data_IF_518459828134
#
_entry.id   IF_518459828134
#
_cell.length_a   1.000
_cell.length_b   1.000
_cell.length_c   1.000
_cell.angle_alpha   90.00
_cell.angle_beta   90.00
_cell.angle_gamma   90.00
#
_symmetry.space_group_name_H-M   'P 1'
#
loop_
_entity.id
_entity.type
_entity.pdbx_description
1 polymer ?
#
# COMPACT_ATOMS: atom_id res chain seq x y z
N UNK A 1 37.11 -42.42 -11.09
CA UNK A 1 36.27 -41.51 -10.32
C UNK A 1 36.44 -40.31 -11.36
N UNK A 2 34.93 -40.26 -11.95
CA UNK A 2 34.60 -38.54 -12.75
C UNK A 2 35.21 -37.55 -11.34
N UNK A 3 36.26 -36.35 -11.88
CA UNK A 3 36.17 -35.39 -11.27
C UNK A 3 35.10 -34.10 -12.14
N UNK A 4 33.69 -34.27 -11.67
CA UNK A 4 33.48 -33.32 -12.07
C UNK A 4 33.41 -31.91 -11.60
N UNK A 5 33.56 -31.02 -13.03
CA UNK A 5 34.18 -29.89 -12.76
C UNK A 5 33.96 -28.54 -11.76
N UNK A 6 34.38 -28.38 -10.45
CA UNK A 6 33.86 -27.94 -9.74
C UNK A 6 32.91 -26.77 -9.99
N UNK A 7 31.66 -27.06 -9.69
CA UNK A 7 30.70 -26.14 -10.28
C UNK A 7 30.86 -24.99 -9.27
N UNK A 8 31.30 -23.96 -9.79
CA UNK A 8 31.45 -22.88 -9.48
C UNK A 8 30.66 -21.99 -8.43
N UNK A 9 31.29 -21.70 -6.76
CA UNK A 9 30.39 -21.10 -6.22
C UNK A 9 30.17 -19.55 -6.70
N UNK A 10 28.68 -19.41 -6.25
CA UNK A 10 28.50 -17.74 -6.87
C UNK A 10 28.98 -17.17 -5.78
N UNK A 11 29.42 -15.80 -5.98
CA UNK A 11 30.05 -14.56 -5.76
C UNK A 11 28.33 -14.16 -4.59
N UNK A 12 29.00 -12.84 -3.97
CA UNK A 12 27.91 -11.89 -3.25
C UNK A 12 26.76 -11.83 -3.76
N UNK A 13 25.34 -11.45 -3.66
CA UNK A 13 23.61 -11.98 -4.73
C UNK A 13 24.15 -10.18 -5.35
N UNK A 14 22.88 -10.53 -5.94
CA UNK A 14 22.88 -9.14 -6.53
C UNK A 14 22.49 -8.13 -5.90
N UNK A 15 23.05 -6.64 -5.97
CA UNK A 15 22.51 -5.58 -5.25
C UNK A 15 21.06 -5.38 -5.88
N UNK A 16 20.19 -5.12 -4.67
CA UNK A 16 18.65 -4.81 -5.13
C UNK A 16 17.99 -3.61 -4.62
N UNK A 17 17.73 -2.89 -5.02
CA UNK A 17 16.52 -1.62 -4.85
C UNK A 17 15.94 -1.75 -3.26
N UNK A 18 16.33 -1.03 -2.67
CA UNK A 18 15.36 -1.48 -1.23
C UNK A 18 15.45 -2.50 -0.70
N UNK A 19 16.19 -3.41 -0.99
CA UNK A 19 16.55 -4.59 -0.46
C UNK A 19 17.61 -5.10 0.30
N UNK A 20 17.47 -6.13 1.20
CA UNK A 20 18.77 -6.48 2.24
C UNK A 20 19.17 -7.76 1.74
N UNK A 21 20.23 -8.44 1.33
CA UNK A 21 20.07 -10.32 1.30
C UNK A 21 20.27 -10.87 3.10
N UNK A 22 19.22 -12.10 2.85
CA UNK A 22 19.50 -12.53 3.84
C UNK A 22 21.30 -13.12 4.56
N UNK A 23 22.06 -12.88 3.78
CA UNK A 23 23.18 -13.61 4.12
C UNK A 23 24.36 -12.29 2.87
N UNK A 24 25.31 -11.92 3.22
CA UNK A 24 26.28 -11.32 2.67
C UNK A 24 27.59 -11.88 2.38
N UNK A 25 28.03 -13.08 2.25
CA UNK A 25 28.59 -13.78 2.31
C UNK A 25 29.50 -13.21 0.57
N UNK A 26 31.21 -14.10 0.82
CA UNK A 26 31.26 -13.83 -0.03
C UNK A 26 31.63 -14.81 -1.07
N UNK A 27 30.86 -16.05 -1.13
CA UNK A 27 31.14 -17.93 -1.41
C UNK A 27 29.69 -18.43 -1.30
N UNK A 28 28.59 -18.92 -1.96
CA UNK A 28 27.88 -19.49 -2.07
C UNK A 28 27.88 -20.78 -3.30
N UNK A 29 28.21 -22.14 -2.46
CA UNK A 29 27.76 -23.00 -3.41
C UNK A 29 26.55 -22.91 -3.82
N UNK A 30 26.51 -23.94 -5.16
CA UNK A 30 25.38 -24.42 -6.16
C UNK A 30 24.18 -24.65 -5.19
N UNK A 31 23.01 -23.88 -5.40
CA UNK A 31 21.34 -24.86 -4.56
C UNK A 31 22.13 -24.13 -3.52
N UNK A 32 22.64 -22.59 -3.20
CA UNK A 32 22.47 -21.33 -2.02
C UNK A 32 21.11 -21.00 -2.96
N UNK A 33 20.41 -20.46 -1.77
CA UNK A 33 19.26 -19.59 -1.31
C UNK A 33 19.33 -18.35 -0.67
N UNK A 34 19.58 -17.12 -1.53
CA UNK A 34 19.60 -16.26 -0.56
C UNK A 34 18.26 -15.13 -0.67
N UNK A 35 17.19 -14.84 0.30
CA UNK A 35 15.96 -14.17 0.47
C UNK A 35 16.40 -12.48 0.27
N UNK A 36 15.69 -11.55 -0.23
CA UNK A 36 15.58 -10.05 -0.17
C UNK A 36 14.60 -9.65 1.20
N UNK A 37 15.07 -9.38 2.06
CA UNK A 37 13.93 -8.30 3.06
C UNK A 37 14.00 -6.94 2.77
N UNK A 38 12.90 -6.45 2.07
CA UNK A 38 12.79 -4.74 2.39
C UNK A 38 12.96 -3.91 3.52
N UNK A 39 13.77 -2.77 2.75
CA UNK A 39 14.09 -1.43 3.88
C UNK A 39 14.05 -0.53 3.46
N UNK A 40 14.39 0.43 4.57
CA UNK A 40 13.76 2.59 3.85
C UNK A 40 12.08 2.71 3.64
N UNK A 41 11.59 1.61 3.96
CA UNK A 41 10.10 1.67 4.09
C UNK A 41 9.28 1.46 3.22
N UNK A 42 9.94 0.42 2.40
CA UNK A 42 9.72 -0.23 1.03
C UNK A 42 8.80 -1.27 1.45
N UNK A 43 7.69 -1.90 0.64
CA UNK A 43 7.43 -3.28 0.85
C UNK A 43 7.66 -4.34 -0.03
N UNK A 44 6.88 -5.59 -0.02
CA UNK A 44 7.43 -6.25 -1.12
C UNK A 44 6.05 -6.07 -1.99
N UNK A 45 6.57 -5.97 -3.03
CA UNK A 45 5.63 -6.28 -4.41
C UNK A 45 4.75 -7.41 -4.50
N UNK A 46 3.68 -7.59 -3.81
CA UNK A 46 2.49 -8.50 -4.54
C UNK A 46 2.90 -9.80 -5.62
N UNK A 47 3.13 -10.98 -5.57
CA UNK A 47 3.24 -11.85 -6.48
C UNK A 47 4.32 -11.91 -6.96
N UNK A 48 5.60 -11.03 -6.65
CA UNK A 48 6.66 -11.37 -7.30
C UNK A 48 7.95 -12.04 -5.98
N UNK A 49 8.44 -12.79 -6.70
CA UNK A 49 9.54 -13.57 -6.05
C UNK A 49 10.68 -12.73 -5.23
N UNK A 50 11.43 -13.00 -4.19
CA UNK A 50 12.42 -12.38 -3.58
C UNK A 50 13.48 -12.98 -2.95
N UNK A 51 13.44 -14.64 -3.62
CA UNK A 51 14.59 -15.08 -3.33
C UNK A 51 15.46 -15.79 -4.65
N UNK A 52 17.02 -15.11 -4.74
CA UNK A 52 17.87 -15.75 -6.26
C UNK A 52 18.32 -17.64 -5.47
N UNK A 53 18.37 -18.28 -6.16
CA UNK A 53 19.19 -19.54 -5.92
C UNK A 53 20.14 -19.53 -7.04
N UNK A 54 21.79 -19.78 -6.36
CA UNK A 54 22.77 -20.15 -7.05
C UNK A 54 23.14 -21.22 -7.95
N UNK A 55 22.52 -21.13 -9.41
CA UNK A 55 22.51 -22.17 -10.43
C UNK A 55 23.93 -22.35 -10.94
N UNK A 56 24.05 -24.01 -11.36
CA UNK A 56 25.79 -24.22 -12.20
C UNK A 56 25.81 -23.48 -13.01
N UNK A 57 27.52 -22.91 -12.84
CA UNK A 57 28.12 -21.92 -13.60
C UNK A 57 28.25 -20.45 -12.70
N UNK A 58 28.01 -20.91 -11.97
CA UNK A 58 28.30 -19.61 -10.79
C UNK A 58 27.17 -17.94 -10.73
N UNK A 59 26.33 -18.71 -11.15
CA UNK A 59 24.96 -17.42 -12.33
C UNK A 59 24.21 -17.26 -10.72
N UNK A 60 23.73 -16.47 -10.11
CA UNK A 60 22.45 -16.46 -9.42
C UNK A 60 21.18 -16.29 -10.51
N UNK A 61 19.99 -16.95 -10.53
CA UNK A 61 18.85 -17.11 -10.85
C UNK A 61 18.34 -15.33 -10.98
N UNK A 62 17.49 -15.45 -12.05
CA UNK A 62 17.01 -13.73 -12.07
C UNK A 62 16.29 -14.41 -11.44
N UNK A 63 16.28 -12.47 -11.30
CA UNK A 63 15.48 -12.10 -9.92
C UNK A 63 14.80 -10.28 -10.42
N UNK A 64 13.71 -10.36 -10.11
CA UNK A 64 13.37 -8.40 -10.45
C UNK A 64 13.51 -8.24 -9.18
N UNK A 65 12.95 -6.70 -9.20
CA UNK A 65 13.12 -5.87 -8.00
C UNK A 65 12.01 -6.47 -6.68
N UNK A 66 12.24 -7.04 -5.95
CA UNK A 66 11.22 -7.52 -5.07
C UNK A 66 10.24 -6.69 -4.09
N UNK A 67 10.67 -5.49 -3.53
CA UNK A 67 10.55 -4.14 -3.16
C UNK A 67 10.39 -3.56 -3.90
N UNK A 68 9.07 -2.29 -3.41
CA UNK A 68 9.20 -1.33 -4.04
C UNK A 68 8.77 -0.10 -3.05
N UNK A 69 9.27 1.19 -3.17
CA UNK A 69 8.24 2.34 -2.68
C UNK A 69 6.39 2.11 -3.04
N UNK A 70 6.27 2.80 -1.66
CA UNK A 70 4.71 3.00 -2.13
C UNK A 70 4.06 4.34 -0.63
N UNK A 71 3.06 4.36 -0.79
CA UNK A 71 2.37 5.40 0.53
C UNK A 71 2.08 4.17 1.73
N UNK A 72 2.42 5.27 2.33
CA UNK A 72 2.05 4.64 3.86
C UNK A 72 0.14 3.99 3.89
N UNK A 73 -0.49 2.93 4.82
CA UNK A 73 -1.57 3.11 4.76
C UNK A 73 -2.47 3.94 4.64
N UNK A 74 -3.79 4.15 3.63
CA UNK A 74 -4.71 5.36 3.34
C UNK A 74 -5.29 5.93 4.69
N UNK A 75 -5.08 7.27 4.88
CA UNK A 75 -5.42 8.05 6.23
C UNK A 75 -6.59 7.22 6.47
N UNK A 76 -7.30 7.46 7.93
CA UNK A 76 -8.42 7.26 8.47
C UNK A 76 -9.10 8.39 8.56
N UNK A 77 -10.46 8.38 8.00
CA UNK A 77 -11.20 9.29 7.98
C UNK A 77 -12.37 9.18 8.91
N UNK A 78 -12.69 10.29 9.63
CA UNK A 78 -13.80 10.08 10.57
C UNK A 78 -15.39 10.45 10.18
N UNK A 79 -15.24 10.86 8.70
CA UNK A 79 -16.39 10.30 8.23
C UNK A 79 -16.78 9.59 7.54
N UNK A 80 -15.76 8.74 6.81
CA UNK A 80 -15.97 7.46 5.74
C UNK A 80 -14.59 6.27 6.27
N UNK A 81 -15.02 5.22 5.98
CA UNK A 81 -14.02 4.14 5.90
C UNK A 81 -13.47 3.81 5.00
N UNK A 82 -12.32 2.96 4.75
CA UNK A 82 -11.29 2.57 3.16
C UNK A 82 -12.70 1.83 2.46
N UNK A 83 -12.78 1.42 1.45
CA UNK A 83 -13.15 0.42 0.96
C UNK A 83 -12.76 -1.12 1.47
N UNK A 84 -14.07 -1.93 1.09
CA UNK A 84 -13.58 -3.45 1.56
C UNK A 84 -12.49 -4.21 0.93
N UNK A 85 -12.75 -3.44 -0.17
CA UNK A 85 -11.73 -4.41 -1.72
C UNK A 85 -10.06 -3.19 -1.16
N UNK A 86 -10.02 -2.33 -1.26
CA UNK A 86 -8.45 -1.57 -0.44
C UNK A 86 -8.18 -1.44 0.82
N UNK A 87 -9.17 -1.89 1.90
CA UNK A 87 -8.87 -2.42 3.00
C UNK A 87 -7.86 -3.90 3.07
N UNK A 88 -8.29 -5.13 2.11
CA UNK A 88 -7.15 -5.86 1.83
C UNK A 88 -6.00 -5.84 1.49
N UNK A 89 -5.83 -4.58 0.69
CA UNK A 89 -4.33 -4.31 0.11
C UNK A 89 -3.81 -3.77 0.98
N UNK A 90 -1.91 -4.04 0.56
CA UNK A 90 -1.03 -3.70 1.92
C UNK A 90 0.47 -3.22 1.04
N UNK A 91 -0.15 -2.71 -0.55
CA UNK A 91 0.75 -2.57 -1.06
C UNK A 91 -0.09 -1.17 -2.00
N UNK A 92 0.56 -0.12 -2.01
CA UNK A 92 0.16 1.29 -2.98
C UNK A 92 0.88 2.18 -3.55
N UNK A 93 1.75 1.39 -4.38
CA UNK A 93 1.93 2.18 -5.58
C UNK A 93 1.70 3.57 -6.22
N UNK A 94 2.70 4.41 -6.48
CA UNK A 94 2.23 5.79 -6.67
C UNK A 94 1.59 5.89 -8.10
N UNK A 95 0.47 6.70 -8.28
CA UNK A 95 -0.80 6.42 -8.53
C UNK A 95 -1.68 5.79 -8.55
N UNK A 96 -1.73 4.86 -7.29
CA UNK A 96 -2.88 4.21 -6.45
C UNK A 96 -3.81 4.76 -6.09
N UNK A 97 -5.07 4.89 -6.67
CA UNK A 97 -6.36 5.46 -6.16
C UNK A 97 -7.07 4.53 -5.31
N UNK A 98 -7.40 4.54 -4.19
CA UNK A 98 -7.98 4.27 -3.10
C UNK A 98 -9.44 4.75 -2.86
N UNK A 99 -10.71 3.93 -2.96
CA UNK A 99 -11.78 4.68 -2.47
C UNK A 99 -12.30 4.15 -1.11
N UNK A 100 -13.57 5.13 -0.62
CA UNK A 100 -14.31 5.11 0.83
C UNK A 100 -15.49 5.50 0.96
N UNK A 101 -16.05 4.74 2.06
CA UNK A 101 -17.50 4.68 2.05
C UNK A 101 -17.80 5.69 3.32
N UNK A 102 -19.01 6.19 2.90
CA UNK A 102 -19.24 7.04 4.12
C UNK A 102 -19.59 6.52 5.79
N UNK A 103 -19.39 6.55 6.63
CA UNK A 103 -19.70 6.05 8.03
C UNK A 103 -21.37 6.06 8.22
N UNK A 104 -21.37 5.07 8.93
CA UNK A 104 -22.73 5.06 9.62
C UNK A 104 -23.24 6.61 10.63
N UNK A 105 -24.46 7.53 10.03
CA UNK A 105 -24.84 8.55 10.39
C UNK A 105 -24.38 9.85 9.49
N UNK A 106 -23.23 9.56 8.61
CA UNK A 106 -22.72 10.13 7.13
C UNK A 106 -23.49 9.99 5.78
N UNK A 107 -24.16 10.92 4.77
CA UNK A 107 -24.22 10.44 3.81
C UNK A 107 -24.06 10.94 2.42
N UNK A 108 -23.51 10.50 1.76
CA UNK A 108 -22.72 10.98 0.41
C UNK A 108 -23.43 12.41 -0.26
N UNK A 109 -23.00 13.31 -0.40
CA UNK A 109 -23.55 14.29 -1.34
C UNK A 109 -23.14 14.32 -2.79
N UNK A 110 -22.65 13.03 -3.58
CA UNK A 110 -22.32 13.08 -4.47
C UNK A 110 -22.53 11.80 -4.78
N UNK A 111 -22.94 11.87 -6.42
CA UNK A 111 -23.17 9.96 -6.99
C UNK A 111 -21.27 9.22 -7.02
N UNK A 112 -20.41 10.37 -6.48
CA UNK A 112 -18.90 10.07 -6.38
C UNK A 112 -18.55 9.40 -4.83
N UNK A 113 -18.15 8.44 -4.74
CA UNK A 113 -17.08 8.36 -3.58
C UNK A 113 -16.17 9.15 -3.49
N UNK A 114 -15.91 9.26 -2.02
CA UNK A 114 -14.57 10.24 -1.76
C UNK A 114 -13.45 9.15 -1.95
N UNK A 115 -12.23 9.46 -2.39
CA UNK A 115 -11.07 8.81 -2.65
C UNK A 115 -9.90 9.64 -3.31
N UNK A 116 -8.75 8.97 -2.50
CA UNK A 116 -7.21 9.39 -2.17
C UNK A 116 -6.30 8.68 -2.99
N UNK A 117 -5.65 9.83 -3.76
CA UNK A 117 -4.55 8.82 -4.52
C UNK A 117 -3.22 8.97 -4.17
N UNK A 118 -2.47 7.69 -4.32
CA UNK A 118 -0.98 7.65 -3.65
C UNK A 118 -0.35 8.88 -4.81
N UNK A 119 0.44 9.95 -4.22
CA UNK A 119 1.24 10.85 -4.56
C UNK A 119 2.62 10.03 -5.24
N UNK A 120 3.85 11.36 -6.29
CA UNK A 120 5.02 11.03 -6.69
C UNK A 120 5.59 11.25 -4.80
N UNK A 121 5.30 11.67 -4.14
CA UNK A 121 6.11 12.59 -3.39
C UNK A 121 5.53 11.05 -1.52
N UNK A 122 5.13 9.97 -1.73
CA UNK A 122 4.46 8.90 -1.34
C UNK A 122 3.43 9.46 -0.25
N UNK A 123 2.94 11.04 0.10
CA UNK A 123 1.67 10.71 0.33
C UNK A 123 0.47 10.83 -0.41
N UNK A 124 -0.69 10.35 0.70
CA UNK A 124 -2.13 10.34 -0.02
C UNK A 124 -2.60 11.79 -0.59
N UNK A 125 -3.44 12.42 -1.39
CA UNK A 125 -4.04 13.39 -1.80
C UNK A 125 -5.14 13.72 -0.61
N UNK A 126 -5.46 14.70 -0.60
CA UNK A 126 -6.60 14.83 0.52
C UNK A 126 -7.58 14.39 0.20
N UNK A 127 -8.98 13.50 0.53
CA UNK A 127 -9.96 13.11 -0.38
C UNK A 127 -10.79 14.21 -0.31
N UNK A 128 -11.92 14.33 -1.17
CA UNK A 128 -13.23 15.22 -1.25
C UNK A 128 -14.20 15.04 0.22
N UNK A 129 -14.38 15.76 0.83
CA UNK A 129 -15.35 15.91 1.94
C UNK A 129 -16.56 15.58 1.38
N UNK A 130 -17.02 14.31 0.56
CA UNK A 130 -18.32 14.30 0.30
C UNK A 130 -18.83 14.12 1.20
N UNK A 131 -19.06 13.06 2.51
CA UNK A 131 -19.74 12.64 3.14
C UNK A 131 -20.15 13.55 4.26
N UNK A 132 -21.90 14.14 4.52
CA UNK A 132 -22.20 14.61 5.15
C UNK A 132 -22.78 14.41 6.68
N UNK A 133 -22.64 14.77 7.43
CA UNK A 133 -23.20 14.41 9.02
C UNK A 133 -25.25 14.89 9.08
N UNK A 134 -25.66 13.27 9.21
CA UNK A 134 -27.09 13.54 8.70
C UNK A 134 -27.86 14.65 10.19
N UNK A 135 -27.01 14.76 11.51
CA UNK A 135 -27.24 15.77 12.33
C UNK A 135 -27.25 17.16 12.10
N UNK A 136 -27.86 17.35 11.20
CA UNK A 136 -28.02 18.96 10.83
C UNK A 136 -29.60 19.22 10.99
N UNK A 137 -30.28 18.78 12.35
CA UNK A 137 -31.62 18.83 12.50
C UNK A 137 -31.38 19.14 13.53
N UNK A 138 -31.39 20.27 14.79
CA UNK A 138 -31.87 20.58 15.59
C UNK A 138 -33.12 21.10 14.70
N UNK A 139 -34.63 20.41 15.58
CA UNK A 139 -35.82 20.72 14.89
C UNK A 139 -35.90 22.60 15.37
N UNK A 140 -36.02 23.19 13.96
CA UNK A 140 -36.56 24.74 14.62
C UNK A 140 -37.71 25.09 15.38
N UNK A 141 -37.56 25.29 16.31
CA UNK A 141 -38.93 25.51 16.91
C UNK A 141 -39.91 26.51 16.10
N UNK A 142 -40.88 25.78 16.13
CA UNK A 142 -42.26 26.23 15.07
C UNK A 142 -42.52 27.61 15.28
N UNK A 143 -42.13 28.63 14.16
CA UNK A 143 -42.11 29.94 13.78
C UNK A 143 -43.86 30.16 14.85
N UNK A 144 -43.49 30.62 16.21
CA UNK A 144 -44.84 31.14 16.94
C UNK A 144 -45.23 32.37 15.75
N UNK A 145 -46.75 31.87 15.65
CA UNK A 145 -47.53 32.92 14.93
C UNK A 145 -47.83 33.59 16.40
N UNK A 146 -47.23 35.15 15.88
CA UNK A 146 -47.84 36.70 16.46
C UNK A 146 -49.51 36.38 15.97
N UNK A 147 -49.99 36.88 17.18
CA UNK A 147 -51.45 36.85 16.63
C UNK A 147 -51.36 38.56 17.46
N UNK A 148 -51.69 39.16 16.29
CA UNK A 148 -52.02 40.60 16.58
C UNK A 148 -52.91 40.68 17.76
N UNK A 149 -53.21 41.93 18.49
CA UNK A 149 -54.12 42.21 19.29
C UNK A 149 -55.40 42.81 18.70
N UNK A 150 -56.45 42.45 18.54
CA UNK A 150 -57.90 43.25 17.85
C UNK A 150 -58.20 44.03 18.51
N UNK A 151 -58.24 45.42 17.93
CA UNK A 151 -58.87 46.57 18.58
C UNK A 151 -59.84 46.70 18.79
#
# INVERSE_FOLDING_TARGET
>A
RRCSPAAGDCGPPPAMNHSRPSSSSSSFPVGSRVTFTCSGGARRIPGLPDTVECLPGSIWSRLAEPCGRNCAAPTRLRFAALSKEDERRNFFPVGTNVSYVCRPGYENSSDSSPSSTCLQNLTWSQPAELCRSEYFCCPTPPKAALAAPKM
#
